data_IF_438866766419
#
_entry.id   IF_438866766419
#
_cell.length_a   1.000
_cell.length_b   1.000
_cell.length_c   1.000
_cell.angle_alpha   90.00
_cell.angle_beta   90.00
_cell.angle_gamma   90.00
#
_symmetry.space_group_name_H-M   'P 1'
#
loop_
_entity.id
_entity.type
_entity.pdbx_description
1 polymer ?
#
# COMPACT_ATOMS: atom_id res chain seq x y z
N UNK A 1 -20.38 16.17 -24.72
CA UNK A 1 -19.84 17.25 -25.85
C UNK A 1 -18.34 16.41 -25.96
N UNK A 2 -17.57 16.52 -24.42
CA UNK A 2 -16.33 15.91 -24.86
C UNK A 2 -15.89 14.50 -25.46
N UNK A 3 -16.88 13.10 -25.07
CA UNK A 3 -16.98 12.07 -25.60
C UNK A 3 -16.65 12.31 -27.22
N UNK A 4 -17.31 12.86 -27.84
CA UNK A 4 -17.75 13.34 -29.15
C UNK A 4 -16.14 13.95 -29.85
N UNK A 5 -15.78 15.11 -28.75
CA UNK A 5 -14.66 15.96 -29.42
C UNK A 5 -13.40 14.57 -29.68
N UNK A 6 -13.28 13.61 -28.44
CA UNK A 6 -12.33 12.71 -28.53
C UNK A 6 -11.95 11.27 -29.52
N UNK A 7 -13.37 11.32 -29.60
CA UNK A 7 -13.60 10.45 -30.67
C UNK A 7 -13.38 11.03 -32.21
N UNK A 8 -13.72 12.28 -32.75
CA UNK A 8 -13.67 12.95 -33.98
C UNK A 8 -12.09 12.98 -34.22
N UNK A 9 -11.26 13.70 -32.81
CA UNK A 9 -10.08 13.67 -32.81
C UNK A 9 -9.01 12.46 -33.10
N UNK A 10 -9.78 11.15 -32.65
CA UNK A 10 -9.38 9.94 -32.52
C UNK A 10 -8.75 9.58 -33.89
N UNK A 11 -10.01 9.84 -35.01
CA UNK A 11 -10.24 9.55 -36.18
C UNK A 11 -9.72 10.49 -37.15
N UNK A 12 -9.50 11.64 -36.87
CA UNK A 12 -8.82 12.74 -37.82
C UNK A 12 -7.22 12.52 -37.83
N UNK A 13 -6.37 12.38 -36.96
CA UNK A 13 -5.01 11.82 -36.66
C UNK A 13 -5.00 10.67 -37.03
N UNK A 14 -5.77 9.80 -37.15
CA UNK A 14 -5.67 8.33 -37.95
C UNK A 14 -5.13 7.64 -36.42
N UNK A 15 -5.27 7.38 -35.38
CA UNK A 15 -5.02 6.55 -34.02
C UNK A 15 -5.51 5.25 -34.16
N UNK A 16 -4.86 4.51 -34.26
CA UNK A 16 -5.22 3.11 -34.57
C UNK A 16 -6.03 2.18 -33.52
N UNK A 17 -7.18 2.08 -33.66
CA UNK A 17 -8.39 1.17 -32.53
C UNK A 17 -8.00 0.17 -32.23
N UNK A 18 -6.97 -0.91 -32.90
CA UNK A 18 -6.42 -1.62 -32.19
C UNK A 18 -5.52 -2.16 -31.13
N UNK A 19 -4.89 -0.50 -30.71
CA UNK A 19 -4.72 0.06 -29.50
C UNK A 19 -5.58 -0.28 -28.28
N UNK A 20 -6.77 0.37 -28.39
CA UNK A 20 -7.63 0.32 -27.28
C UNK A 20 -8.76 -0.47 -27.56
N UNK A 21 -9.10 -1.19 -28.80
CA UNK A 21 -9.93 -2.73 -28.73
C UNK A 21 -8.98 -3.98 -27.90
N UNK A 22 -7.48 -3.67 -28.53
CA UNK A 22 -6.81 -4.76 -26.97
C UNK A 22 -7.03 -4.33 -25.89
N UNK A 23 -7.14 -3.13 -25.48
CA UNK A 23 -6.66 -3.06 -23.86
C UNK A 23 -8.00 -2.59 -23.12
N UNK A 24 -9.09 -2.48 -23.83
CA UNK A 24 -10.27 -2.20 -23.08
C UNK A 24 -11.45 -3.69 -23.46
N UNK A 25 -10.97 -4.38 -23.77
CA UNK A 25 -11.76 -5.77 -24.74
C UNK A 25 -13.17 -5.29 -24.75
N UNK A 26 -13.14 -4.33 -25.34
CA UNK A 26 -14.80 -3.88 -25.30
C UNK A 26 -14.72 -2.62 -26.75
N UNK A 27 -15.92 -3.26 -27.56
CA UNK A 27 -15.92 -2.26 -29.03
C UNK A 27 -16.58 -1.26 -28.42
N UNK A 28 -17.18 -0.64 -27.37
CA UNK A 28 -17.55 0.26 -27.36
C UNK A 28 -17.23 1.47 -27.67
N UNK A 29 -17.64 2.99 -27.98
CA UNK A 29 -17.23 3.77 -28.32
C UNK A 29 -16.32 4.96 -26.85
N UNK A 30 -16.16 5.79 -27.01
CA UNK A 30 -15.48 6.82 -25.70
C UNK A 30 -16.84 6.93 -24.56
N UNK A 31 -16.41 6.00 -23.27
CA UNK A 31 -16.84 6.34 -22.41
C UNK A 31 -16.22 7.08 -21.35
N UNK A 32 -16.93 7.38 -19.97
CA UNK A 32 -16.26 8.04 -18.77
C UNK A 32 -14.98 7.33 -18.71
N UNK A 33 -14.89 6.25 -18.46
CA UNK A 33 -14.02 5.23 -17.93
C UNK A 33 -13.31 4.85 -18.55
N UNK A 34 -12.86 4.83 -20.17
CA UNK A 34 -12.03 5.67 -20.90
C UNK A 34 -11.45 5.94 -21.74
N UNK A 35 -11.87 7.43 -20.92
CA UNK A 35 -11.60 8.43 -21.75
C UNK A 35 -10.04 8.99 -21.98
N UNK A 36 -9.42 8.65 -20.78
CA UNK A 36 -8.19 9.22 -20.15
C UNK A 36 -7.45 8.00 -21.14
N UNK A 37 -7.52 7.44 -21.50
CA UNK A 37 -6.70 5.73 -22.11
C UNK A 37 -6.94 6.54 -23.82
N UNK A 38 -8.05 6.89 -24.25
CA UNK A 38 -7.58 7.88 -25.47
C UNK A 38 -7.21 8.94 -25.51
N UNK A 39 -7.15 9.33 -24.54
CA UNK A 39 -6.13 10.54 -24.15
C UNK A 39 -4.88 10.47 -24.79
N UNK A 40 -4.48 9.12 -23.67
CA UNK A 40 -2.68 9.15 -24.01
C UNK A 40 -2.73 8.36 -25.20
N UNK A 41 -3.44 7.79 -25.94
CA UNK A 41 -3.12 7.13 -27.33
C UNK A 41 -3.00 8.46 -28.41
N UNK A 42 -4.03 9.63 -28.49
CA UNK A 42 -3.90 10.76 -29.14
C UNK A 42 -2.71 11.75 -28.64
N UNK A 43 -2.14 11.67 -27.35
CA UNK A 43 -0.96 12.41 -27.06
C UNK A 43 0.53 11.82 -28.02
N UNK A 44 0.38 10.33 -27.74
CA UNK A 44 1.50 9.92 -28.10
C UNK A 44 1.24 9.44 -29.69
N UNK A 45 0.20 9.94 -30.52
CA UNK A 45 -0.04 9.90 -32.04
C UNK A 45 0.57 11.31 -32.12
N UNK A 46 -0.26 12.36 -31.60
CA UNK A 46 0.25 13.76 -32.05
C UNK A 46 1.88 14.02 -31.74
N UNK A 47 2.52 13.27 -30.78
CA UNK A 47 3.84 13.64 -30.12
C UNK A 47 4.23 12.64 -31.57
N UNK A 48 4.20 12.11 -32.29
CA UNK A 48 5.20 11.07 -33.85
C UNK A 48 4.76 11.80 -34.28
N UNK A 49 3.92 12.59 -34.94
CA UNK A 49 2.88 13.38 -35.95
C UNK A 49 4.00 14.75 -35.93
N UNK A 50 4.23 15.24 -34.66
CA UNK A 50 4.66 16.71 -34.18
C UNK A 50 6.56 16.37 -34.71
N UNK A 51 6.82 15.07 -34.72
CA UNK A 51 8.44 14.90 -34.61
C UNK A 51 8.75 14.52 -35.69
N UNK A 52 7.66 13.85 -36.79
CA UNK A 52 7.74 13.82 -38.13
C UNK A 52 7.81 14.86 -38.62
N UNK A 53 6.84 16.26 -38.71
CA UNK A 53 6.69 17.62 -39.03
C UNK A 53 8.24 18.19 -38.75
N UNK A 54 8.76 18.02 -37.52
CA UNK A 54 9.95 18.43 -37.19
C UNK A 54 11.35 17.93 -37.85
N UNK A 55 11.40 17.05 -37.72
CA UNK A 55 12.59 16.37 -39.36
C UNK A 55 12.37 16.60 -40.20
N UNK A 56 10.86 16.72 -40.70
CA UNK A 56 10.85 16.92 -42.17
C UNK A 56 11.52 18.28 -42.04
N UNK A 57 11.13 19.43 -42.06
CA UNK A 57 11.56 21.10 -41.61
C UNK A 57 12.91 21.02 -41.34
N UNK A 58 13.55 20.27 -40.94
CA UNK A 58 14.92 20.24 -40.01
C UNK A 58 15.61 19.99 -41.61
N UNK A 59 14.89 18.89 -42.50
CA UNK A 59 15.77 18.84 -43.26
C UNK A 59 15.52 19.49 -44.82
N UNK A 60 14.84 19.98 -44.66
CA UNK A 60 14.50 21.25 -45.35
C UNK A 60 15.36 22.34 -45.90
N UNK A 61 15.45 22.53 -44.16
CA UNK A 61 16.00 23.81 -43.87
C UNK A 61 18.06 23.62 -43.88
N UNK A 62 18.66 22.67 -43.84
CA UNK A 62 19.31 22.25 -43.13
C UNK A 62 19.93 22.14 -41.79
N UNK A 63 18.92 22.34 -40.98
CA UNK A 63 19.13 22.38 -39.80
C UNK A 63 19.41 21.08 -38.95
N UNK A 64 20.17 21.20 -37.55
CA UNK A 64 19.93 20.33 -36.32
C UNK A 64 18.23 20.32 -35.88
N UNK A 65 17.64 19.03 -35.89
CA UNK A 65 16.58 19.20 -35.29
C UNK A 65 16.05 19.29 -33.94
N UNK A 66 17.05 19.68 -32.77
CA UNK A 66 17.36 20.14 -32.04
C UNK A 66 17.47 21.70 -31.85
N UNK A 67 17.72 22.46 -33.21
CA UNK A 67 17.60 24.06 -32.78
C UNK A 67 16.30 24.06 -33.55
N UNK A 68 15.50 23.09 -34.27
CA UNK A 68 14.07 23.76 -35.25
C UNK A 68 13.23 23.47 -33.78
N UNK A 69 12.91 22.68 -33.09
CA UNK A 69 12.28 21.65 -32.43
C UNK A 69 13.10 21.60 -31.09
N UNK A 70 13.35 23.18 -30.07
CA UNK A 70 14.14 22.39 -29.07
C UNK A 70 13.68 22.01 -27.66
N UNK A 71 11.79 22.43 -28.01
CA UNK A 71 11.33 21.72 -26.73
C UNK A 71 10.52 20.20 -27.00
N UNK A 72 10.54 19.87 -28.43
CA UNK A 72 10.54 18.54 -29.01
C UNK A 72 10.31 17.59 -27.94
N UNK A 73 9.74 16.34 -27.61
CA UNK A 73 9.27 15.28 -26.57
C UNK A 73 10.95 15.28 -25.88
N UNK A 74 11.37 15.41 -24.38
CA UNK A 74 12.08 14.92 -23.53
C UNK A 74 13.28 16.29 -23.70
N UNK A 75 13.31 17.00 -24.05
CA UNK A 75 14.09 18.09 -23.94
C UNK A 75 13.72 19.09 -23.08
N UNK A 76 13.87 18.76 -21.93
CA UNK A 76 12.85 19.27 -20.39
C UNK A 76 12.69 20.72 -20.78
N UNK A 77 12.37 21.93 -19.71
CA UNK A 77 12.14 23.11 -20.08
C UNK A 77 14.17 23.52 -19.84
N UNK A 78 14.42 24.16 -21.08
CA UNK A 78 15.53 24.45 -21.47
C UNK A 78 16.33 25.93 -20.81
N UNK A 79 15.70 25.68 -19.64
CA UNK A 79 16.56 26.91 -18.37
C UNK A 79 16.46 26.86 -17.43
N UNK A 80 17.37 26.66 -16.20
CA UNK A 80 17.04 27.18 -14.88
C UNK A 80 15.11 27.41 -14.19
N UNK A 81 14.37 26.51 -13.81
CA UNK A 81 12.83 27.05 -13.63
C UNK A 81 13.33 28.34 -12.68
N UNK A 82 12.69 29.67 -12.64
CA UNK A 82 12.58 30.65 -11.32
C UNK A 82 12.52 30.13 -9.86
N UNK A 83 13.59 30.37 -9.10
CA UNK A 83 13.86 29.31 -7.75
C UNK A 83 12.10 29.85 -7.07
N UNK A 84 11.40 28.89 -7.63
CA UNK A 84 10.38 28.75 -6.28
C UNK A 84 10.86 28.80 -4.76
N UNK A 85 10.80 29.63 -4.14
CA UNK A 85 10.64 29.59 -2.74
C UNK A 85 9.65 28.73 -2.11
N UNK A 86 9.70 27.49 -2.11
CA UNK A 86 8.52 27.01 -1.77
C UNK A 86 8.58 26.89 -0.09
N UNK A 87 7.56 27.86 0.42
CA UNK A 87 7.65 28.08 2.15
C UNK A 87 6.50 26.84 2.60
N UNK A 88 7.12 25.70 3.17
CA UNK A 88 6.53 24.61 3.64
C UNK A 88 5.48 25.32 4.90
N UNK A 89 4.08 24.84 4.84
CA UNK A 89 3.63 25.38 6.02
C UNK A 89 4.23 24.81 7.57
N UNK A 90 4.04 25.58 8.54
CA UNK A 90 4.57 25.76 9.74
C UNK A 90 3.89 24.01 10.66
N UNK A 91 4.05 23.02 10.66
CA UNK A 91 3.70 21.29 10.95
C UNK A 91 3.72 21.52 12.54
N UNK A 92 4.26 22.81 13.17
CA UNK A 92 5.06 22.40 14.51
C UNK A 92 4.37 22.63 15.59
N UNK A 93 2.68 23.00 15.71
CA UNK A 93 2.05 23.25 16.61
C UNK A 93 1.13 21.98 17.86
N UNK A 94 1.17 21.02 16.88
CA UNK A 94 -0.15 19.79 17.29
C UNK A 94 1.02 18.76 17.02
N UNK A 95 2.29 18.73 17.36
CA UNK A 95 3.44 17.71 17.94
C UNK A 95 3.86 17.55 19.13
N UNK A 96 2.56 16.25 20.10
CA UNK A 96 3.56 16.37 21.28
C UNK A 96 4.88 15.41 21.28
N UNK A 97 6.15 16.00 22.06
CA UNK A 97 7.28 15.70 21.62
C UNK A 97 6.79 14.49 21.93
N UNK A 98 6.14 14.00 22.52
CA UNK A 98 6.76 12.65 23.30
C UNK A 98 5.83 11.64 22.71
N UNK A 99 5.11 11.97 21.56
CA UNK A 99 4.54 11.27 20.61
C UNK A 99 5.56 10.87 19.10
N UNK A 100 6.63 10.03 20.09
CA UNK A 100 7.60 9.22 18.91
C UNK A 100 6.71 7.87 17.98
N UNK A 101 6.05 8.47 16.84
CA UNK A 101 5.39 7.80 16.38
C UNK A 101 6.47 6.99 15.30
N UNK A 102 7.36 6.39 15.57
CA UNK A 102 8.53 5.75 14.63
C UNK A 102 7.82 4.38 14.03
N UNK A 103 6.61 3.94 14.24
CA UNK A 103 5.41 2.95 13.90
C UNK A 103 4.63 3.67 12.41
N UNK A 104 4.38 4.74 11.81
CA UNK A 104 4.00 5.45 11.11
C UNK A 104 4.60 5.17 9.48
N UNK A 105 6.39 5.17 9.99
CA UNK A 105 6.90 5.00 8.54
C UNK A 105 7.04 3.54 8.51
N UNK A 106 6.74 2.48 9.19
CA UNK A 106 7.43 1.03 9.55
C UNK A 106 5.89 0.31 9.07
N UNK A 107 4.98 1.02 9.00
CA UNK A 107 3.49 -0.14 8.82
C UNK A 107 3.57 0.48 7.29
N UNK A 108 4.54 1.29 6.63
CA UNK A 108 3.80 1.61 5.00
C UNK A 108 5.03 1.23 4.05
N UNK A 109 5.71 0.44 4.81
CA UNK A 109 6.65 -1.06 3.93
C UNK A 109 6.35 -2.28 3.85
N UNK A 110 5.80 -2.84 3.12
CA UNK A 110 6.07 -4.82 2.90
C UNK A 110 6.33 -4.93 4.10
N UNK A 111 5.85 -5.80 4.98
CA UNK A 111 6.29 -6.87 6.05
C UNK A 111 7.52 -8.19 5.01
N UNK A 112 8.09 -8.31 5.75
CA UNK A 112 9.24 -9.12 5.12
C UNK A 112 8.63 -10.40 5.97
N UNK A 113 9.04 -11.44 5.93
CA UNK A 113 8.42 -13.15 6.45
C UNK A 113 8.68 -13.26 7.19
N UNK A 114 9.96 -12.48 7.73
CA UNK A 114 10.61 -12.40 9.83
C UNK A 114 9.57 -11.32 10.59
N UNK A 115 8.82 -10.62 10.08
CA UNK A 115 8.41 -9.74 10.67
C UNK A 115 7.23 -10.18 10.50
N UNK A 116 6.45 -10.23 9.69
CA UNK A 116 5.29 -11.15 9.69
C UNK A 116 5.04 -12.13 10.83
N UNK A 117 5.86 -13.39 10.77
CA UNK A 117 5.87 -14.37 12.01
C UNK A 117 5.92 -13.63 13.46
N UNK A 118 6.84 -12.44 13.54
CA UNK A 118 7.34 -11.74 15.15
C UNK A 118 5.94 -10.99 15.47
N UNK A 119 5.01 -10.42 14.26
CA UNK A 119 4.00 -9.41 14.57
C UNK A 119 2.99 -10.60 14.94
N UNK A 120 3.06 -11.72 14.30
CA UNK A 120 1.44 -12.49 14.83
C UNK A 120 2.22 -13.35 15.63
N UNK A 121 3.45 -13.30 16.35
CA UNK A 121 3.52 -13.90 18.08
C UNK A 121 3.24 -12.90 19.12
N UNK A 122 3.40 -12.17 18.49
CA UNK A 122 3.32 -11.08 19.80
C UNK A 122 1.39 -10.56 19.77
N UNK A 123 1.26 -10.43 18.70
CA UNK A 123 -0.47 -10.37 18.83
C UNK A 123 -1.10 -12.33 19.85
N UNK A 124 -0.60 -13.26 19.78
CA UNK A 124 -0.93 -14.51 20.40
C UNK A 124 -0.84 -14.28 21.68
N UNK A 125 0.87 -13.50 21.97
CA UNK A 125 1.39 -13.12 23.64
C UNK A 125 0.41 -12.70 23.70
N UNK A 126 -0.56 -11.24 23.41
CA UNK A 126 -0.64 -10.17 24.00
C UNK A 126 -2.34 -10.53 24.43
N UNK A 127 -3.05 -11.41 23.18
CA UNK A 127 -3.85 -11.97 23.24
C UNK A 127 -4.24 -12.88 24.49
N UNK A 128 -3.10 -13.60 24.78
CA UNK A 128 -3.21 -15.15 26.32
C UNK A 128 -2.89 -14.16 27.50
N UNK A 129 -1.89 -12.59 27.47
CA UNK A 129 -2.03 -11.87 28.58
C UNK A 129 -3.07 -11.22 28.94
N UNK A 130 -3.85 -10.52 27.88
CA UNK A 130 -5.35 -10.80 28.27
C UNK A 130 -6.36 -11.22 28.67
N UNK A 131 -5.86 -12.95 28.37
CA UNK A 131 -6.99 -13.81 28.71
C UNK A 131 -6.55 -14.34 30.46
N UNK A 132 -5.36 -14.01 30.71
CA UNK A 132 -4.84 -14.40 31.60
C UNK A 132 -5.40 -13.58 33.21
N UNK A 133 -5.12 -12.31 32.49
CA UNK A 133 -5.81 -10.80 33.16
C UNK A 133 -7.17 -10.76 33.92
N UNK A 134 -7.81 -11.74 32.62
CA UNK A 134 -9.32 -11.45 32.84
C UNK A 134 -10.20 -12.68 33.45
N UNK A 135 -9.00 -13.69 33.37
CA UNK A 135 -9.23 -15.13 34.76
C UNK A 135 -8.96 -14.39 36.12
N UNK A 136 -8.03 -13.96 36.20
CA UNK A 136 -7.23 -13.69 37.26
C UNK A 136 -8.47 -12.49 38.10
N UNK A 137 -8.96 -11.48 36.87
CA UNK A 137 -10.65 -10.60 37.61
C UNK A 137 -11.33 -11.10 38.09
N UNK A 138 -11.95 -12.08 37.12
CA UNK A 138 -13.20 -13.20 37.94
C UNK A 138 -12.62 -13.91 38.92
N UNK A 139 -11.35 -14.36 39.46
CA UNK A 139 -10.79 -15.00 40.67
C UNK A 139 -11.26 -14.22 41.67
N UNK A 140 -11.23 -13.16 41.91
CA UNK A 140 -10.53 -11.99 43.28
C UNK A 140 -12.20 -11.61 43.69
N UNK A 141 -13.52 -12.16 42.92
CA UNK A 141 -14.89 -12.06 42.94
C UNK A 141 -15.68 -12.98 43.66
N UNK A 142 -14.47 -13.76 44.27
CA UNK A 142 -15.39 -15.18 44.79
C UNK A 142 -15.47 -14.76 46.64
N UNK A 143 -16.79 -14.44 46.77
CA UNK A 143 -17.43 -14.50 48.45
C UNK A 143 -16.85 -15.49 48.96
N UNK A 144 -15.68 -15.08 50.03
CA UNK A 144 -15.70 -16.09 51.71
C UNK A 144 -16.41 -15.69 52.36
N UNK A 145 -17.57 -16.85 52.05
CA UNK A 145 -18.19 -17.09 53.03
C UNK A 145 -17.63 -18.12 54.12
N UNK A 146 -17.15 -17.83 55.55
CA UNK A 146 -16.93 -18.47 56.88
C UNK A 146 -18.45 -19.37 56.75
N UNK A 147 -17.70 -20.81 57.13
CA UNK A 147 -18.90 -21.33 57.94
C UNK A 147 -17.88 -22.54 58.98
N UNK A 148 -18.34 -22.84 60.07
CA UNK A 148 -18.51 -23.38 61.61
C UNK A 148 -17.84 -24.56 61.36
N UNK A 149 -17.14 -25.11 62.26
CA UNK A 149 -16.75 -26.16 62.79
C UNK A 149 -17.70 -26.82 63.20
N UNK A 150 -17.67 -28.18 62.81
CA UNK A 150 -18.57 -29.10 63.79
C UNK A 150 -17.75 -31.15 62.99
N UNK A 151 -17.68 -31.50 64.31
CA UNK A 151 -16.89 -32.71 64.71
C UNK A 151 -17.30 -34.12 64.39
N UNK A 152 -16.22 -35.04 63.45
CA UNK A 152 -16.74 -36.38 63.76
C UNK A 152 -15.62 -37.40 62.73
N UNK A 153 -14.06 -37.35 63.40
CA UNK A 153 -13.66 -38.58 63.78
C UNK A 153 -13.50 -40.26 62.99
N UNK A 154 -11.98 -40.22 62.24
CA UNK A 154 -11.65 -41.29 62.52
C UNK A 154 -11.79 -42.33 61.19
N UNK A 155 -10.71 -43.04 60.16
CA UNK A 155 -9.18 -43.72 60.50
C UNK A 155 -9.15 -43.94 59.14
N UNK A 156 -7.37 -43.72 59.46
CA UNK A 156 -6.51 -44.80 58.90
C UNK A 156 -7.03 -45.19 57.10
N UNK A 157 -5.97 -45.01 56.00
CA UNK A 157 -4.55 -45.62 56.01
C UNK A 157 -4.13 -45.14 54.47
N UNK A 158 -3.07 -44.40 54.25
CA UNK A 158 -1.56 -44.91 54.16
C UNK A 158 -1.40 -45.61 52.70
N UNK A 159 0.05 -45.31 52.27
CA UNK A 159 0.28 -45.49 51.34
C UNK A 159 0.16 -44.79 50.09
N UNK A 160 0.60 -44.64 48.68
CA UNK A 160 2.24 -44.73 48.59
C UNK A 160 2.18 -44.83 46.68
N UNK A 161 3.43 -43.89 46.71
CA UNK A 161 4.21 -44.29 45.56
C UNK A 161 3.47 -43.43 43.85
N UNK A 162 4.07 -42.28 43.94
CA UNK A 162 5.71 -42.06 42.83
C UNK A 162 5.15 -42.82 41.06
N UNK A 163 4.42 -41.97 40.10
CA UNK A 163 5.43 -41.06 39.47
C UNK A 163 6.63 -41.82 39.12
N UNK A 164 6.46 -42.01 37.09
CA UNK A 164 7.11 -41.86 36.63
C UNK A 164 6.72 -41.97 34.95
N UNK A 165 7.62 -41.42 33.59
CA UNK A 165 6.83 -41.78 32.64
C UNK A 165 7.81 -42.14 31.44
N UNK A 166 7.50 -42.96 30.13
CA UNK A 166 8.52 -42.81 29.47
C UNK A 166 8.55 -41.87 28.10
N UNK A 167 10.09 -42.02 28.54
CA UNK A 167 10.70 -40.82 27.54
C UNK A 167 10.83 -41.42 26.30
N UNK A 168 10.93 -40.91 25.58
CA UNK A 168 11.80 -40.70 23.85
C UNK A 168 12.93 -41.80 23.68
N UNK A 169 12.71 -41.60 21.92
CA UNK A 169 13.79 -41.79 20.98
C UNK A 169 14.58 -43.49 20.75
N UNK A 170 13.90 -43.85 19.70
CA UNK A 170 15.30 -43.77 18.66
C UNK A 170 15.83 -45.19 18.15
N UNK A 171 15.52 -45.88 17.24
CA UNK A 171 16.22 -45.99 16.17
C UNK A 171 16.19 -46.07 14.70
#
# INVERSE_FOLDING_TARGET
MLKIGIDSLFKKIGCDRRQIDNLLQSHEGVTEDNMLRYLGIIEERTNELLTAQATINAKEQNIPLRERAPNLIGDGPTGPAPHVQVHLPNTDDRRDPDEKDDRAEEELKPLTREELKQRALEQVKNLERKALQEQNKYADLAPTTTREKSSASISRTGGGETGKPPTSRGR
#
